data_IF_761836126221
#
_entry.id   IF_761836126221
#
_cell.length_a   1.000
_cell.length_b   1.000
_cell.length_c   1.000
_cell.angle_alpha   90.00
_cell.angle_beta   90.00
_cell.angle_gamma   90.00
#
_symmetry.space_group_name_H-M   'P 1'
#
loop_
_entity.id
_entity.type
_entity.pdbx_description
1 polymer ?
#
# COMPACT_ATOMS: atom_id res chain seq x y z
N UNK A 1 -42.13 11.04 44.44
CA UNK A 1 -41.52 12.09 43.17
C UNK A 1 -40.17 11.23 43.65
N UNK A 2 -39.44 11.00 42.90
CA UNK A 2 -38.15 9.81 42.85
C UNK A 2 -36.85 10.87 42.50
N UNK A 3 -35.66 10.47 43.08
CA UNK A 3 -34.31 11.06 43.46
C UNK A 3 -33.60 10.55 42.74
N UNK A 4 -33.26 11.54 41.86
CA UNK A 4 -31.71 11.43 40.11
C UNK A 4 -30.83 11.14 41.44
N UNK A 5 -29.84 10.06 41.23
CA UNK A 5 -29.00 9.24 41.25
C UNK A 5 -27.83 10.07 40.44
N UNK A 6 -26.90 11.04 40.70
CA UNK A 6 -25.53 11.66 40.18
C UNK A 6 -24.65 10.36 40.42
N UNK A 7 -24.47 9.91 39.28
CA UNK A 7 -23.04 9.28 38.83
C UNK A 7 -21.61 9.95 38.69
N UNK A 8 -20.68 10.08 40.02
CA UNK A 8 -19.77 10.72 39.28
C UNK A 8 -18.34 9.81 38.74
N UNK A 9 -17.74 10.33 37.44
CA UNK A 9 -16.45 9.58 37.39
C UNK A 9 -15.78 9.79 37.86
N UNK A 10 -14.39 8.77 38.10
CA UNK A 10 -13.30 8.56 38.79
C UNK A 10 -12.16 9.55 37.42
N UNK A 11 -11.68 10.50 38.10
CA UNK A 11 -10.66 10.91 37.49
C UNK A 11 -9.06 10.38 37.18
N UNK A 12 -8.95 10.14 35.96
CA UNK A 12 -7.93 9.57 35.53
C UNK A 12 -6.65 10.23 35.50
N UNK A 13 -5.91 9.98 36.38
CA UNK A 13 -4.80 10.43 36.89
C UNK A 13 -3.43 10.04 35.49
N UNK A 14 -2.89 11.33 34.80
CA UNK A 14 -1.79 10.92 33.78
C UNK A 14 -0.67 11.11 34.10
N UNK A 15 -0.22 9.91 34.37
CA UNK A 15 1.71 9.57 34.76
C UNK A 15 2.61 9.97 33.12
N UNK A 16 2.93 11.66 32.97
CA UNK A 16 3.94 12.00 31.97
C UNK A 16 5.35 10.86 32.63
N UNK A 17 5.68 10.19 31.90
CA UNK A 17 7.17 9.69 31.88
C UNK A 17 8.37 10.14 31.07
N UNK A 18 9.16 10.92 31.80
CA UNK A 18 10.00 11.70 31.24
C UNK A 18 10.95 11.09 30.25
N UNK A 19 11.15 11.12 29.17
CA UNK A 19 11.94 9.92 28.30
C UNK A 19 13.54 10.56 28.56
N UNK A 20 14.34 9.75 29.01
CA UNK A 20 15.80 10.14 29.10
C UNK A 20 16.98 10.39 27.65
N UNK A 21 17.72 11.64 27.86
CA UNK A 21 18.48 11.76 27.07
C UNK A 21 19.56 10.90 26.85
N UNK A 22 19.86 9.51 25.97
CA UNK A 22 20.69 9.08 25.99
C UNK A 22 22.07 9.56 25.39
N UNK A 23 23.07 10.09 25.44
CA UNK A 23 24.42 10.27 24.42
C UNK A 23 24.68 8.96 23.74
N UNK A 24 25.03 9.54 22.42
CA UNK A 24 25.18 8.66 21.32
C UNK A 24 26.60 8.59 20.88
N UNK A 25 27.50 8.21 21.09
CA UNK A 25 29.09 8.22 21.22
C UNK A 25 29.11 7.81 19.46
N UNK A 26 29.38 8.51 18.40
CA UNK A 26 29.98 8.13 17.98
C UNK A 26 31.12 7.65 17.27
N UNK A 27 31.65 6.09 17.08
CA UNK A 27 32.60 5.38 16.48
C UNK A 27 32.48 5.21 15.70
N UNK A 28 33.73 6.50 15.05
CA UNK A 28 34.11 6.52 13.31
C UNK A 28 35.20 5.51 12.79
N UNK A 29 34.68 4.79 12.57
CA UNK A 29 35.28 3.31 11.72
C UNK A 29 35.90 4.09 10.26
N UNK A 30 37.27 4.10 10.25
CA UNK A 30 37.72 4.47 8.97
C UNK A 30 38.09 3.05 7.97
N UNK A 31 37.38 2.93 7.13
CA UNK A 31 37.21 1.90 5.81
C UNK A 31 38.21 2.00 4.98
N UNK A 32 39.36 1.61 4.59
CA UNK A 32 40.41 1.42 3.09
C UNK A 32 39.27 1.19 1.88
N UNK A 33 39.57 2.21 0.82
CA UNK A 33 39.23 2.11 -0.38
C UNK A 33 40.40 1.45 -1.25
N UNK A 34 40.04 -0.30 -1.88
CA UNK A 34 40.79 -0.66 -2.52
C UNK A 34 40.19 -0.19 -3.95
N UNK A 35 40.94 0.26 -4.88
CA UNK A 35 41.10 -0.01 -5.93
C UNK A 35 41.61 -1.13 -6.64
N UNK A 36 40.41 -1.50 -7.15
CA UNK A 36 40.60 -3.12 -8.51
C UNK A 36 40.23 -2.72 -9.46
N UNK A 37 40.90 -2.33 -10.44
CA UNK A 37 41.18 -2.28 -11.62
C UNK A 37 41.24 -3.87 -12.34
N UNK A 38 39.90 -4.31 -13.21
CA UNK A 38 39.87 -5.59 -13.76
C UNK A 38 39.34 -5.67 -15.24
N UNK A 39 40.14 -5.74 -16.35
CA UNK A 39 39.67 -5.35 -17.54
C UNK A 39 38.69 -6.79 -18.08
N UNK A 40 37.65 -6.74 -18.43
CA UNK A 40 37.21 -7.57 -18.85
C UNK A 40 37.17 -7.54 -20.47
N UNK A 41 37.51 -8.90 -20.75
CA UNK A 41 37.76 -9.54 -22.52
C UNK A 41 36.60 -9.39 -22.88
N UNK A 42 36.10 -9.15 -24.55
CA UNK A 42 35.43 -9.89 -25.10
C UNK A 42 35.22 -10.78 -25.73
N UNK A 43 34.23 -11.85 -25.05
CA UNK A 43 34.53 -12.80 -26.41
C UNK A 43 33.26 -13.37 -27.30
N UNK A 44 33.58 -13.38 -28.50
CA UNK A 44 32.77 -13.57 -29.52
C UNK A 44 32.42 -15.01 -29.33
N UNK A 45 30.87 -15.38 -28.68
CA UNK A 45 30.68 -16.58 -29.03
C UNK A 45 29.49 -16.84 -29.96
N UNK A 46 29.43 -17.73 -30.82
CA UNK A 46 28.41 -17.92 -31.00
C UNK A 46 27.45 -18.48 -30.67
N UNK A 47 26.00 -18.15 -31.61
CA UNK A 47 24.66 -18.39 -31.02
C UNK A 47 24.24 -19.70 -30.95
N UNK A 48 24.00 -20.62 -30.33
CA UNK A 48 22.81 -22.09 -30.44
C UNK A 48 21.43 -21.10 -29.83
N UNK A 49 20.72 -20.82 -30.52
CA UNK A 49 19.50 -21.28 -30.46
C UNK A 49 18.66 -21.84 -28.96
N UNK A 50 18.48 -21.03 -28.02
CA UNK A 50 17.85 -21.74 -26.86
C UNK A 50 16.42 -22.18 -26.99
N UNK A 51 16.28 -23.84 -27.30
CA UNK A 51 15.14 -24.53 -27.35
C UNK A 51 14.32 -24.65 -26.25
N UNK A 52 13.32 -23.00 -26.38
CA UNK A 52 13.05 -23.18 -24.86
C UNK A 52 11.65 -24.09 -24.54
N UNK A 53 12.23 -24.87 -23.89
CA UNK A 53 11.29 -25.60 -22.98
C UNK A 53 10.43 -24.59 -22.04
N UNK A 54 8.98 -24.72 -22.33
CA UNK A 54 7.69 -24.54 -21.86
C UNK A 54 7.72 -25.04 -20.27
N UNK A 55 9.16 -24.57 -19.69
CA UNK A 55 8.76 -24.57 -18.12
C UNK A 55 8.60 -23.57 -17.59
N UNK A 56 7.25 -22.33 -17.51
CA UNK A 56 6.97 -21.34 -16.78
C UNK A 56 7.13 -22.48 -15.55
N UNK A 57 6.56 -21.39 -14.60
CA UNK A 57 6.27 -21.98 -13.15
C UNK A 57 4.86 -22.53 -12.85
N UNK A 58 4.87 -23.50 -12.23
CA UNK A 58 3.80 -24.34 -12.00
C UNK A 58 3.04 -23.58 -11.29
N UNK A 59 1.44 -22.90 -11.37
CA UNK A 59 0.72 -22.25 -10.66
C UNK A 59 0.13 -23.24 -9.60
N UNK A 60 -0.35 -23.04 -8.17
CA UNK A 60 -0.72 -23.55 -7.26
C UNK A 60 -2.00 -23.76 -7.29
N UNK A 61 -2.54 -25.08 -7.12
CA UNK A 61 -3.86 -25.40 -7.70
C UNK A 61 -4.87 -24.55 -7.25
N UNK A 62 -5.33 -23.67 -6.01
CA UNK A 62 -5.94 -22.59 -5.89
C UNK A 62 -5.25 -20.80 -6.14
N UNK A 63 -4.38 -20.60 -7.20
CA UNK A 63 -3.84 -19.72 -7.00
C UNK A 63 -4.68 -18.64 -7.40
N UNK A 64 -5.94 -18.85 -7.90
CA UNK A 64 -7.26 -17.98 -7.99
C UNK A 64 -8.04 -17.90 -7.42
N UNK A 65 -7.93 -18.87 -6.15
CA UNK A 65 -9.03 -18.81 -5.18
C UNK A 65 -9.84 -17.80 -4.11
N UNK A 66 -9.00 -16.44 -4.30
CA UNK A 66 -9.22 -15.35 -3.82
C UNK A 66 -10.59 -14.71 -4.53
N UNK A 67 -10.82 -14.94 -6.19
CA UNK A 67 -11.97 -14.31 -6.76
C UNK A 67 -12.92 -14.96 -6.56
N UNK A 68 -13.83 -16.21 -5.65
CA UNK A 68 -14.77 -16.62 -5.58
C UNK A 68 -15.12 -15.96 -3.80
N UNK A 69 -13.97 -15.53 -3.52
CA UNK A 69 -14.42 -14.67 -2.24
C UNK A 69 -15.39 -12.90 -2.92
N UNK A 70 -16.32 -13.12 -1.57
CA UNK A 70 -17.08 -11.79 -1.89
C UNK A 70 -16.67 -10.85 -0.95
N UNK A 71 -15.67 -9.66 -1.60
CA UNK A 71 -15.22 -8.72 -1.01
C UNK A 71 -15.82 -7.96 0.51
N UNK A 72 -17.15 -7.97 -0.35
CA UNK A 72 -18.19 -7.49 0.73
C UNK A 72 -18.47 -8.39 1.88
N UNK A 73 -18.53 -9.32 2.27
CA UNK A 73 -18.43 -10.05 3.08
C UNK A 73 -17.32 -10.43 4.62
N UNK A 74 -16.21 -9.81 3.68
CA UNK A 74 -14.95 -9.78 4.76
C UNK A 74 -15.05 -8.99 5.82
N UNK A 75 -15.01 -9.58 7.13
CA UNK A 75 -15.07 -8.77 8.43
C UNK A 75 -14.42 -7.99 8.06
N UNK A 76 -12.99 -8.08 7.94
CA UNK A 76 -12.17 -6.33 8.11
C UNK A 76 -12.80 -5.10 7.20
N UNK A 77 -13.38 -5.64 5.96
CA UNK A 77 -13.65 -4.67 4.88
C UNK A 77 -15.06 -3.95 5.67
N UNK A 78 -15.88 -5.25 5.84
CA UNK A 78 -16.88 -4.37 6.72
C UNK A 78 -16.67 -3.83 7.85
N UNK A 79 -15.65 -3.75 8.51
CA UNK A 79 -15.45 -3.03 9.51
C UNK A 79 -15.13 -1.56 9.19
N UNK A 80 -14.10 -1.65 8.11
CA UNK A 80 -13.60 -0.33 7.36
C UNK A 80 -14.78 0.34 7.25
N UNK A 81 -15.51 -0.48 5.92
CA UNK A 81 -16.93 0.55 5.76
C UNK A 81 -18.09 1.31 6.50
N UNK A 82 -17.54 0.44 7.82
CA UNK A 82 -18.73 1.22 8.77
C UNK A 82 -17.58 2.68 9.43
N UNK A 83 -16.50 2.35 9.35
CA UNK A 83 -15.58 3.11 10.05
C UNK A 83 -15.17 4.45 9.45
N UNK A 84 -15.81 4.24 7.70
CA UNK A 84 -15.73 5.48 6.77
C UNK A 84 -16.66 6.96 6.52
N UNK A 85 -17.94 6.17 7.25
CA UNK A 85 -19.03 6.32 6.91
C UNK A 85 -19.78 6.63 5.95
N UNK A 86 -19.33 6.71 4.71
CA UNK A 86 -19.23 6.60 3.29
C UNK A 86 -18.23 6.12 2.50
N UNK A 87 -19.33 5.18 1.73
CA UNK A 87 -17.88 4.69 0.98
C UNK A 87 -18.64 3.02 0.37
N UNK A 88 -18.45 2.62 -0.99
CA UNK A 88 -19.09 1.43 -1.45
C UNK A 88 -17.85 0.68 -1.95
N UNK A 89 -18.05 -0.73 -2.20
CA UNK A 89 -16.96 -1.85 -3.30
C UNK A 89 -17.95 -1.78 -4.44
N UNK A 90 -16.97 -1.01 -5.70
CA UNK A 90 -17.48 -1.94 -7.03
C UNK A 90 -16.58 -2.40 -7.23
N UNK A 91 -17.32 -3.77 -7.36
CA UNK A 91 -16.83 -5.35 -7.48
C UNK A 91 -16.11 -5.23 -9.40
N UNK A 92 -16.78 -4.39 -9.65
CA UNK A 92 -16.16 -4.38 -11.17
C UNK A 92 -14.56 -3.78 -11.23
N UNK A 93 -14.49 -2.74 -10.49
CA UNK A 93 -12.58 -2.40 -9.81
C UNK A 93 -12.23 -3.21 -9.15
N UNK A 94 -12.65 -4.58 -8.77
CA UNK A 94 -11.63 -5.17 -8.11
C UNK A 94 -9.89 -5.46 -8.47
N UNK A 95 -9.26 -5.31 -8.29
CA UNK A 95 -8.53 -5.63 -8.89
C UNK A 95 -7.47 -7.08 -8.70
N UNK A 96 -7.28 -8.53 -9.48
CA UNK A 96 -6.13 -9.43 -8.90
C UNK A 96 -5.34 -9.55 -9.28
N UNK A 97 -4.08 -9.84 -8.78
CA UNK A 97 -2.61 -9.63 -9.39
C UNK A 97 -2.09 -10.60 -7.57
N UNK A 98 -0.74 -11.23 -8.24
CA UNK A 98 0.12 -11.70 -7.42
C UNK A 98 0.82 -10.49 -6.66
N UNK A 99 0.72 -10.18 -5.43
CA UNK A 99 1.55 -8.76 -4.99
C UNK A 99 2.51 -9.30 -4.00
N UNK A 100 2.39 -10.61 -3.39
CA UNK A 100 3.03 -11.36 -2.76
C UNK A 100 4.61 -12.38 -2.96
N UNK A 101 4.59 -12.70 -4.38
CA UNK A 101 5.34 -13.33 -5.39
C UNK A 101 5.15 -14.92 -4.93
N UNK A 102 3.68 -15.25 -4.64
CA UNK A 102 4.12 -16.93 -3.86
C UNK A 102 3.00 -17.88 -5.41
N UNK A 103 2.52 -17.22 -5.96
CA UNK A 103 1.98 -17.16 -7.64
C UNK A 103 0.31 -17.76 -7.31
N UNK A 104 0.06 -16.97 -6.05
CA UNK A 104 -1.21 -16.83 -5.68
C UNK A 104 -2.05 -15.11 -5.84
N UNK A 105 -3.15 -15.06 -6.26
CA UNK A 105 -3.60 -13.71 -6.10
C UNK A 105 -4.12 -12.99 -5.16
N UNK A 106 -3.88 -11.79 -4.87
CA UNK A 106 -4.87 -11.43 -4.18
C UNK A 106 -5.92 -10.35 -4.76
N UNK A 107 -6.88 -9.51 -3.50
CA UNK A 107 -7.68 -8.49 -4.06
C UNK A 107 -7.52 -7.87 -3.71
N UNK A 108 -7.52 -6.43 -4.44
CA UNK A 108 -6.91 -5.42 -4.08
C UNK A 108 -8.35 -4.76 -4.64
N UNK A 109 -9.06 -4.45 -3.37
CA UNK A 109 -10.53 -3.84 -3.33
C UNK A 109 -10.33 -2.53 -2.89
N UNK A 110 -11.02 -2.10 -3.99
CA UNK A 110 -11.06 -0.39 -3.96
C UNK A 110 -12.59 -0.05 -3.42
N UNK A 111 -12.42 1.36 -2.28
CA UNK A 111 -13.15 1.43 -1.81
C UNK A 111 -13.77 3.19 -2.60
N UNK A 112 -14.87 3.22 -2.90
CA UNK A 112 -15.46 4.43 -3.90
C UNK A 112 -15.98 5.06 -2.87
N UNK A 113 -15.91 6.44 -3.08
CA UNK A 113 -16.84 7.79 -2.13
C UNK A 113 -18.19 7.82 -3.27
N UNK A 114 -17.75 7.30 -4.51
CA UNK A 114 -19.03 7.31 -5.29
C UNK A 114 -19.58 8.70 -5.91
N UNK A 115 -18.29 9.66 -5.71
CA UNK A 115 -18.60 11.17 -5.90
C UNK A 115 -16.67 11.07 -7.04
N UNK A 116 -16.71 12.72 -6.69
CA UNK A 116 -15.80 13.54 -7.10
C UNK A 116 -14.53 13.05 -7.02
N UNK A 117 -14.30 12.72 -5.43
CA UNK A 117 -13.19 12.14 -4.79
C UNK A 117 -12.80 10.71 -5.67
N UNK A 118 -13.19 9.52 -5.99
CA UNK A 118 -12.88 8.74 -6.26
C UNK A 118 -12.75 7.64 -5.71
N UNK A 119 -11.80 7.18 -5.42
CA UNK A 119 -11.78 5.81 -4.22
C UNK A 119 -10.97 6.81 -3.06
N UNK A 120 -11.42 6.46 -2.07
CA UNK A 120 -11.17 7.12 -0.76
C UNK A 120 -9.99 5.97 0.52
N UNK A 121 -10.37 4.98 -0.11
CA UNK A 121 -9.71 3.77 0.69
C UNK A 121 -9.49 2.35 -0.33
N UNK A 122 -8.54 2.04 -0.20
CA UNK A 122 -8.89 0.55 -0.67
C UNK A 122 -7.77 -0.58 0.63
N UNK A 123 -8.09 -1.85 0.04
CA UNK A 123 -7.34 -3.02 1.10
C UNK A 123 -7.42 -4.03 0.63
N UNK A 124 -6.11 -4.84 0.31
CA UNK A 124 -5.41 -5.84 0.24
C UNK A 124 -5.68 -7.06 1.00
N UNK A 125 -6.56 -8.30 0.06
CA UNK A 125 -6.69 -9.60 0.63
C UNK A 125 -6.05 -10.61 0.08
N UNK A 126 -5.88 -11.40 0.78
CA UNK A 126 -5.21 -12.86 0.81
C UNK A 126 -5.65 -13.63 0.96
N UNK A 127 -5.73 -15.14 0.69
CA UNK A 127 -6.01 -16.24 1.17
C UNK A 127 -4.52 -16.82 1.78
N UNK A 128 -4.98 -17.41 2.86
CA UNK A 128 -4.13 -17.72 3.96
C UNK A 128 -5.08 -19.06 5.01
N UNK A 129 -4.35 -19.83 4.46
CA UNK A 129 -5.26 -20.95 5.51
C UNK A 129 -6.12 -21.48 4.86
N UNK A 130 -6.70 -20.92 3.69
CA UNK A 130 -8.57 -21.33 3.22
C UNK A 130 -9.00 -20.11 3.54
N UNK A 131 -8.54 -18.73 4.16
CA UNK A 131 -9.40 -17.66 4.46
C UNK A 131 -9.11 -16.67 4.10
N UNK A 132 -10.16 -15.44 3.69
CA UNK A 132 -9.37 -14.29 3.36
C UNK A 132 -9.15 -13.28 4.47
N UNK A 133 -7.51 -13.18 4.36
CA UNK A 133 -7.13 -11.93 5.86
C UNK A 133 -6.22 -10.56 4.74
N UNK A 134 -6.84 -9.39 5.73
CA UNK A 134 -6.45 -8.34 4.80
C UNK A 134 -4.67 -8.35 5.01
N UNK A 135 -3.85 -7.92 4.35
CA UNK A 135 -2.67 -7.58 4.26
C UNK A 135 -1.77 -6.46 4.29
N UNK A 136 -3.19 -5.36 3.84
CA UNK A 136 -2.69 -4.17 3.48
C UNK A 136 -3.98 -3.12 3.38
N UNK A 137 -4.01 -2.32 4.76
CA UNK A 137 -5.15 -1.09 4.27
C UNK A 137 -5.24 0.15 4.52
N UNK A 138 -5.25 0.80 3.47
CA UNK A 138 -5.08 1.94 3.00
C UNK A 138 -6.30 3.13 2.75
N UNK A 139 -6.12 4.29 3.70
CA UNK A 139 -7.56 5.09 3.16
C UNK A 139 -6.92 6.58 3.35
N UNK A 140 -7.52 7.68 2.41
CA UNK A 140 -7.24 8.94 2.27
C UNK A 140 -7.03 9.51 3.68
N UNK A 141 -5.73 10.32 3.78
CA UNK A 141 -5.39 10.88 5.14
C UNK A 141 -6.04 12.62 4.94
N UNK A 142 -6.11 13.00 5.58
CA UNK A 142 -6.49 14.39 5.77
C UNK A 142 -5.13 15.18 4.92
N UNK A 143 -4.53 15.10 4.68
CA UNK A 143 -2.74 15.67 3.83
C UNK A 143 -2.99 15.66 2.47
N UNK A 144 -4.14 14.49 1.91
CA UNK A 144 -4.30 14.40 0.48
C UNK A 144 -5.50 14.50 0.44
N UNK A 145 -6.70 15.19 1.04
CA UNK A 145 -7.94 16.20 1.02
C UNK A 145 -7.88 16.76 0.00
N UNK A 146 -8.37 16.00 -1.41
CA UNK A 146 -8.80 16.71 -2.49
C UNK A 146 -9.34 15.87 -3.78
N UNK A 147 -8.12 14.52 -3.43
CA UNK A 147 -8.04 13.85 -4.75
C UNK A 147 -8.24 12.38 -4.01
N UNK A 148 -8.80 11.12 -5.25
CA UNK A 148 -8.61 9.78 -5.01
C UNK A 148 -7.18 9.09 -4.73
N UNK A 149 -7.32 7.92 -4.44
CA UNK A 149 -6.58 6.68 -4.10
C UNK A 149 -6.35 6.21 -5.24
N UNK A 150 -5.26 5.98 -6.32
CA UNK A 150 -5.14 5.07 -7.80
C UNK A 150 -4.42 4.16 -6.91
N UNK A 151 -4.76 3.09 -7.69
CA UNK A 151 -3.81 1.65 -7.71
C UNK A 151 -3.71 0.98 -8.54
N UNK A 152 -2.21 0.60 -8.98
CA UNK A 152 -1.88 0.14 -10.02
C UNK A 152 -1.01 -1.16 -9.64
N UNK A 153 -0.89 -2.35 -10.40
CA UNK A 153 0.06 -3.18 -10.48
C UNK A 153 0.91 -3.42 -11.27
N UNK A 154 2.59 -3.61 -11.48
CA UNK A 154 3.59 -3.50 -12.16
C UNK A 154 4.47 -4.18 -11.71
N UNK A 155 4.71 -5.46 -12.55
CA UNK A 155 5.49 -6.68 -12.28
C UNK A 155 5.86 -6.98 -10.84
N UNK A 156 4.49 -7.01 -10.53
CA UNK A 156 4.17 -8.21 -9.11
C UNK A 156 4.39 -6.88 -7.83
N UNK A 157 4.56 -5.70 -8.57
CA UNK A 157 4.30 -5.19 -7.47
C UNK A 157 3.73 -4.03 -7.57
N UNK A 158 2.59 -3.67 -6.04
CA UNK A 158 1.45 -2.84 -5.76
C UNK A 158 2.33 -0.56 -5.60
N UNK A 159 1.04 -0.08 -6.62
CA UNK A 159 1.91 0.94 -6.73
C UNK A 159 0.28 1.58 -6.47
N UNK A 160 0.44 2.68 -5.19
CA UNK A 160 -0.34 3.79 -5.02
C UNK A 160 0.03 5.26 -5.26
N UNK A 161 -1.03 5.56 -6.27
CA UNK A 161 -0.89 7.48 -6.71
C UNK A 161 -1.77 7.88 -5.35
N UNK A 162 -1.21 9.06 -4.82
CA UNK A 162 -2.31 10.03 -4.42
C UNK A 162 -1.74 11.53 -4.94
N UNK A 163 -3.20 12.56 -4.70
CA UNK A 163 -2.88 13.72 -4.75
C UNK A 163 -2.03 14.54 -3.39
N UNK A 164 -1.22 15.07 -3.89
CA UNK A 164 -0.52 16.35 -2.89
C UNK A 164 -0.94 18.09 -2.93
N UNK A 165 -1.52 18.52 -2.03
CA UNK A 165 -1.57 19.55 -1.74
C UNK A 165 -0.68 20.58 -1.37
N UNK A 166 -0.32 21.61 -2.19
CA UNK A 166 -0.21 22.34 -1.30
C UNK A 166 -0.81 23.67 -1.06
N UNK A 167 -0.48 25.11 -0.38
CA UNK A 167 -1.00 26.03 0.11
C UNK A 167 -1.55 27.01 -0.93
N UNK A 168 -1.42 26.99 -2.09
CA UNK A 168 -1.77 27.40 -2.72
C UNK A 168 -2.74 26.87 -4.16
N UNK A 169 -2.96 25.23 -3.95
CA UNK A 169 -3.36 24.13 -4.34
C UNK A 169 -5.36 24.47 -4.34
N UNK A 170 -6.11 24.71 -5.74
CA UNK A 170 -7.43 24.24 -5.27
C UNK A 170 -7.77 22.78 -4.53
N UNK A 171 -8.64 22.76 -3.82
CA UNK A 171 -8.95 21.36 -3.41
C UNK A 171 -9.03 20.54 -4.77
N UNK A 172 -9.16 20.53 -5.86
CA UNK A 172 -9.82 19.99 -7.01
C UNK A 172 -8.47 19.16 -8.00
N UNK A 173 -7.24 19.76 -7.33
CA UNK A 173 -5.94 20.38 -8.42
C UNK A 173 -4.95 20.39 -7.71
N UNK A 174 -3.99 19.27 -7.52
CA UNK A 174 -2.99 18.74 -6.77
C UNK A 174 -1.77 19.47 -7.49
N UNK A 175 -0.93 20.29 -6.92
CA UNK A 175 0.30 20.65 -7.68
C UNK A 175 1.10 19.07 -7.57
N UNK A 176 1.38 18.31 -6.84
CA UNK A 176 2.21 17.27 -6.70
C UNK A 176 1.51 15.59 -6.26
N UNK A 177 2.30 14.65 -6.97
CA UNK A 177 1.60 13.39 -6.67
C UNK A 177 2.75 12.37 -6.09
N UNK A 178 1.95 12.34 -5.21
CA UNK A 178 2.91 11.08 -3.89
C UNK A 178 2.29 9.70 -5.01
N UNK A 179 3.49 8.79 -5.14
CA UNK A 179 3.60 7.35 -5.46
C UNK A 179 4.41 6.41 -4.78
N UNK A 180 3.84 5.68 -4.23
CA UNK A 180 3.81 4.74 -3.21
C UNK A 180 4.27 3.43 -3.24
N UNK A 181 5.50 2.71 -3.68
CA UNK A 181 5.35 1.37 -4.18
C UNK A 181 5.45 0.63 -2.35
N UNK A 182 4.70 -0.72 -2.59
CA UNK A 182 4.59 -1.17 -1.53
C UNK A 182 5.68 -2.83 -2.15
N UNK A 183 6.50 -3.63 -1.33
CA UNK A 183 6.65 -4.70 -1.24
C UNK A 183 6.33 -5.30 0.09
N UNK A 184 6.69 -6.76 -0.43
CA UNK A 184 5.89 -7.87 0.81
C UNK A 184 6.89 -8.19 1.39
N UNK A 185 7.08 -8.61 2.64
CA UNK A 185 8.01 -8.49 3.86
C UNK A 185 8.11 -10.27 4.32
N UNK A 186 6.76 -10.59 3.75
CA UNK A 186 6.74 -12.17 4.56
C UNK A 186 5.02 -11.74 5.53
N UNK A 187 4.67 -11.18 5.71
CA UNK A 187 3.75 -10.73 6.75
C UNK A 187 2.45 -9.77 6.29
N UNK A 188 3.18 -8.67 5.75
CA UNK A 188 2.31 -7.36 5.57
C UNK A 188 3.14 -6.87 3.98
N UNK A 189 2.45 -6.37 3.04
CA UNK A 189 2.89 -4.90 2.24
C UNK A 189 3.28 -3.85 2.97
N UNK A 190 5.09 -3.60 2.78
CA UNK A 190 5.28 -2.33 3.73
C UNK A 190 5.52 -1.28 2.32
N UNK A 191 5.71 -0.36 3.15
CA UNK A 191 6.28 0.79 2.04
C UNK A 191 7.42 0.68 1.68
N UNK A 192 8.16 0.35 0.42
CA UNK A 192 9.57 0.04 0.10
C UNK A 192 10.25 1.35 -0.37
N UNK A 193 9.04 2.28 -1.19
CA UNK A 193 9.75 3.49 -1.89
C UNK A 193 8.46 4.24 -1.99
N UNK A 194 8.52 5.57 -1.78
CA UNK A 194 7.78 6.85 -1.87
C UNK A 194 8.69 7.89 -2.77
N UNK A 195 7.81 8.64 -4.06
CA UNK A 195 8.32 9.42 -4.95
C UNK A 195 7.24 10.35 -4.94
N UNK A 196 7.67 12.06 -4.66
CA UNK A 196 6.69 13.24 -5.12
C UNK A 196 7.46 13.51 -6.90
N UNK A 197 6.00 13.06 -7.57
CA UNK A 197 6.30 14.18 -8.56
C UNK A 197 5.69 14.97 -8.85
N UNK A 198 6.12 15.85 -9.50
CA UNK A 198 5.62 17.53 -9.56
C UNK A 198 4.70 17.14 -10.58
N UNK A 199 3.41 17.21 -10.90
CA UNK A 199 2.44 17.34 -11.90
C UNK A 199 2.62 18.41 -12.82
N UNK A 200 3.29 18.23 -14.03
CA UNK A 200 3.26 19.12 -15.38
C UNK A 200 1.83 20.16 -15.15
N UNK A 201 1.98 21.20 -15.18
CA UNK A 201 1.10 22.18 -15.53
C UNK A 201 0.41 21.82 -16.25
N UNK A 202 -0.96 21.97 -15.93
CA UNK A 202 -1.97 21.29 -16.95
C UNK A 202 -2.60 22.26 -17.66
N UNK A 203 -2.11 22.35 -19.15
CA UNK A 203 -2.20 22.89 -19.99
C UNK A 203 -3.76 23.36 -19.39
N UNK A 204 -3.85 25.03 -19.31
CA UNK A 204 -5.13 25.17 -18.98
C UNK A 204 -6.16 24.90 -20.23
N UNK A 205 -7.20 23.62 -19.92
CA UNK A 205 -8.31 23.38 -20.75
C UNK A 205 -9.43 24.49 -20.96
#
# INVERSE_FOLDING_TARGET
MPRAAVCRAPALAFNIAEAGKGAATLRLSLVPVSLGLASLLIACGSGGAPTGGDGGPKLPPDAAAIRKVDAGQVDSVQMLLRRLASGEIDSAEIVYADVTGDLREEAIVPISSRGTLGNIAYVVVAMRSGKPEVILTRTLDRSTAGGGLKMEVRDGVLYETAGVYGEEDPLCCPSQLRVTAFHWDGSSLQVEREERLDQPPSAKQ
#
